data_IF_299869408557
#
_entry.id   IF_299869408557
#
_cell.length_a   1.000
_cell.length_b   1.000
_cell.length_c   1.000
_cell.angle_alpha   90.00
_cell.angle_beta   90.00
_cell.angle_gamma   90.00
#
_symmetry.space_group_name_H-M   'P 1'
#
loop_
_entity.id
_entity.type
_entity.pdbx_description
1 polymer ?
#
# COMPACT_ATOMS: atom_id res chain seq x y z
N UNK A 1 -11.04 -7.42 -26.72
CA UNK A 1 -12.30 -7.43 -27.19
C UNK A 1 -12.96 -6.26 -28.02
N UNK A 2 -13.38 -5.13 -27.27
CA UNK A 2 -13.74 -4.19 -28.16
C UNK A 2 -12.87 -3.22 -28.59
N UNK A 3 -11.69 -3.56 -28.41
CA UNK A 3 -10.43 -2.04 -28.77
C UNK A 3 -9.43 -3.27 -29.47
N UNK A 4 -9.97 -4.62 -29.72
CA UNK A 4 -8.94 -5.36 -30.76
C UNK A 4 -8.13 -6.04 -29.83
N UNK A 5 -8.07 -6.21 -28.85
CA UNK A 5 -6.73 -6.50 -27.73
C UNK A 5 -7.15 -8.16 -27.03
N UNK A 6 -6.58 -8.69 -27.41
CA UNK A 6 -6.80 -10.44 -26.81
C UNK A 6 -5.56 -10.65 -25.99
N UNK A 7 -5.89 -10.58 -24.39
CA UNK A 7 -5.48 -10.74 -23.41
C UNK A 7 -5.64 -11.58 -22.75
N UNK A 8 -5.45 -13.03 -22.04
CA UNK A 8 -5.84 -13.78 -21.03
C UNK A 8 -5.68 -12.81 -19.93
N UNK A 9 -6.59 -13.07 -18.42
CA UNK A 9 -6.74 -12.34 -17.36
C UNK A 9 -7.31 -13.69 -16.28
N UNK A 10 -6.16 -13.43 -15.32
CA UNK A 10 -6.42 -14.88 -14.24
C UNK A 10 -6.08 -13.59 -12.96
N UNK A 11 -7.20 -13.97 -11.78
CA UNK A 11 -7.10 -13.56 -10.56
C UNK A 11 -6.54 -14.95 -10.05
N UNK A 12 -5.32 -14.40 -8.95
CA UNK A 12 -4.65 -15.31 -8.10
C UNK A 12 -4.99 -14.78 -6.59
N UNK A 13 -5.49 -15.74 -5.93
CA UNK A 13 -5.81 -16.02 -4.54
C UNK A 13 -4.07 -16.24 -4.09
N UNK A 14 -3.73 -14.98 -3.23
CA UNK A 14 -2.29 -15.00 -2.70
C UNK A 14 -2.48 -14.31 -1.25
N UNK A 15 -1.56 -15.04 -0.55
CA UNK A 15 -1.00 -15.42 0.93
C UNK A 15 0.52 -14.62 1.06
N UNK A 16 0.21 -13.54 1.70
CA UNK A 16 0.94 -12.87 2.55
C UNK A 16 1.89 -12.96 4.05
N UNK A 17 3.26 -13.27 3.66
CA UNK A 17 3.96 -13.61 4.65
C UNK A 17 4.51 -12.92 5.81
N UNK A 18 4.01 -12.58 6.78
CA UNK A 18 4.58 -11.36 7.84
C UNK A 18 5.51 -12.03 9.18
N UNK A 19 6.29 -11.18 9.42
CA UNK A 19 6.81 -11.59 10.90
C UNK A 19 5.85 -11.71 12.00
N UNK A 20 6.26 -13.14 12.86
CA UNK A 20 5.68 -13.20 13.84
C UNK A 20 5.38 -11.99 15.07
N UNK A 21 6.50 -11.73 15.59
CA UNK A 21 6.90 -10.99 16.95
C UNK A 21 6.90 -9.30 15.73
N UNK A 22 6.07 -9.14 14.58
CA UNK A 22 5.71 -7.47 14.03
C UNK A 22 5.62 -6.72 15.25
N UNK A 23 6.27 -5.24 15.16
CA UNK A 23 5.67 -4.71 16.33
C UNK A 23 4.43 -3.88 15.85
N UNK A 24 3.75 -4.00 14.97
CA UNK A 24 2.38 -3.71 14.61
C UNK A 24 1.15 -4.25 15.10
N UNK A 25 1.64 -6.09 15.32
CA UNK A 25 0.78 -6.67 16.34
C UNK A 25 0.40 -5.48 17.93
N UNK A 26 1.09 -4.73 18.60
CA UNK A 26 1.01 -4.41 19.25
C UNK A 26 0.56 -2.92 19.37
N UNK A 27 0.66 -2.47 18.30
CA UNK A 27 -0.21 -1.26 17.94
C UNK A 27 -0.78 -0.89 16.61
N UNK A 28 -2.19 -1.26 16.57
CA UNK A 28 -3.08 -1.74 15.70
C UNK A 28 -3.29 0.04 15.17
N UNK A 29 -3.34 0.11 13.99
CA UNK A 29 -3.21 1.24 13.20
C UNK A 29 -4.49 1.28 11.63
N UNK A 30 -3.90 0.23 11.20
CA UNK A 30 -5.13 0.14 10.11
C UNK A 30 -6.45 0.34 10.51
N UNK A 31 -7.52 1.04 9.90
CA UNK A 31 -9.00 1.23 10.27
C UNK A 31 -9.57 1.02 9.01
N UNK A 32 -10.24 -0.55 9.48
CA UNK A 32 -11.07 -1.34 8.27
C UNK A 32 -12.82 -1.46 9.14
N UNK A 33 -13.06 -1.78 7.86
CA UNK A 33 -15.04 -1.99 7.98
C UNK A 33 -15.56 -0.45 7.95
N UNK A 34 -16.99 -0.57 8.51
CA UNK A 34 -18.05 0.49 8.46
C UNK A 34 -17.57 1.25 9.48
N UNK A 35 -17.71 3.23 9.30
CA UNK A 35 -17.79 4.10 10.68
C UNK A 35 -18.68 4.12 11.14
N UNK A 36 -18.53 4.00 12.72
CA UNK A 36 -19.58 3.77 13.97
C UNK A 36 -19.43 4.78 14.82
N UNK A 37 -20.23 5.39 15.76
CA UNK A 37 -20.44 6.40 16.35
C UNK A 37 -19.50 6.19 17.49
N UNK A 38 -18.95 6.95 18.49
CA UNK A 38 -18.55 6.87 19.49
C UNK A 38 -18.80 5.83 20.70
N UNK A 39 -20.17 5.77 20.76
CA UNK A 39 -21.12 5.24 22.25
C UNK A 39 -21.23 3.81 21.07
N UNK A 40 -21.24 3.41 20.12
CA UNK A 40 -21.15 2.12 19.16
C UNK A 40 -19.54 1.09 19.85
N UNK A 41 -18.52 2.09 19.00
CA UNK A 41 -17.23 1.80 19.38
C UNK A 41 -17.06 1.43 20.85
N UNK A 42 -17.28 2.05 21.77
CA UNK A 42 -16.90 1.90 22.69
C UNK A 42 -17.24 0.86 23.91
N UNK A 43 -19.20 0.39 22.79
CA UNK A 43 -19.78 -1.05 23.65
C UNK A 43 -18.83 -1.95 22.71
N UNK A 44 -18.96 -2.19 21.44
CA UNK A 44 -18.10 -3.34 20.69
C UNK A 44 -16.49 -3.52 21.16
N UNK A 45 -16.16 -2.33 21.78
CA UNK A 45 -14.76 -2.60 22.60
C UNK A 45 -14.82 -3.49 23.77
N UNK A 46 -15.83 -3.10 24.85
CA UNK A 46 -16.19 -3.33 25.90
C UNK A 46 -16.75 -5.25 25.58
N UNK A 47 -17.31 -5.36 24.76
CA UNK A 47 -18.15 -6.88 24.44
C UNK A 47 -16.91 -7.80 23.49
N UNK A 48 -16.21 -7.24 22.64
CA UNK A 48 -14.66 -7.80 21.53
C UNK A 48 -13.61 -7.59 21.88
N UNK A 49 -13.53 -6.96 22.87
CA UNK A 49 -12.07 -6.35 23.05
C UNK A 49 -11.17 -5.73 21.88
N UNK A 50 -11.97 -4.95 21.14
CA UNK A 50 -11.34 -4.40 19.36
C UNK A 50 -11.23 -2.76 19.82
N UNK A 51 -9.83 -3.04 19.18
CA UNK A 51 -9.56 -1.38 19.05
C UNK A 51 -10.31 -0.20 17.99
N UNK A 52 -11.05 0.61 18.51
CA UNK A 52 -11.19 1.87 17.65
C UNK A 52 -10.37 3.04 17.46
N UNK A 53 -10.34 3.65 16.55
CA UNK A 53 -9.89 4.76 16.31
C UNK A 53 -10.50 5.96 15.20
N UNK A 54 -10.94 7.04 15.90
CA UNK A 54 -11.03 7.84 14.83
C UNK A 54 -10.42 8.38 13.41
N UNK A 55 -11.39 8.75 12.49
CA UNK A 55 -11.23 8.83 11.44
C UNK A 55 -11.43 10.06 10.58
N UNK A 56 -10.61 10.14 9.48
CA UNK A 56 -10.69 11.78 9.03
C UNK A 56 -12.24 11.88 7.80
N UNK A 57 -12.73 10.69 7.61
CA UNK A 57 -14.04 10.04 6.29
C UNK A 57 -14.80 11.09 7.11
N UNK A 58 -15.19 11.57 8.72
CA UNK A 58 -16.45 11.36 8.88
C UNK A 58 -16.42 12.15 10.39
N UNK A 59 -16.17 13.45 10.69
CA UNK A 59 -16.37 14.13 12.06
C UNK A 59 -16.61 13.31 12.65
N UNK A 60 -16.49 12.77 14.19
CA UNK A 60 -16.81 12.21 15.28
C UNK A 60 -17.26 10.28 14.84
N UNK A 61 -16.63 10.03 13.81
CA UNK A 61 -16.78 8.46 13.08
C UNK A 61 -15.51 8.06 13.74
N UNK A 62 -15.78 6.66 14.45
CA UNK A 62 -14.93 5.61 14.54
C UNK A 62 -14.84 4.58 13.64
N UNK A 63 -13.49 3.77 13.75
CA UNK A 63 -13.37 2.58 12.79
C UNK A 63 -12.61 1.48 13.58
N UNK A 64 -12.67 0.07 13.30
CA UNK A 64 -11.55 -1.15 14.09
C UNK A 64 -10.33 -0.85 13.33
N UNK A 65 -9.45 -0.67 14.17
CA UNK A 65 -8.42 -0.18 14.01
C UNK A 65 -7.96 -2.25 14.26
N UNK A 66 -7.09 -2.56 13.31
CA UNK A 66 -6.61 -3.88 13.66
C UNK A 66 -5.02 -3.98 13.21
N UNK A 67 -3.61 -5.20 13.15
CA UNK A 67 -2.61 -4.81 13.74
C UNK A 67 -2.48 -5.14 11.28
N UNK A 68 -1.55 -4.00 11.20
CA UNK A 68 -0.85 -4.45 9.89
C UNK A 68 0.89 -4.05 9.72
N UNK A 69 1.01 -5.57 9.68
CA UNK A 69 2.24 -5.98 9.64
C UNK A 69 3.10 -5.62 8.58
N UNK A 70 4.28 -5.65 8.24
CA UNK A 70 5.05 -5.52 6.70
C UNK A 70 4.99 -6.76 6.23
N UNK A 71 4.74 -6.99 5.06
CA UNK A 71 4.69 -8.21 4.36
C UNK A 71 6.37 -8.11 3.88
N UNK A 72 6.51 -9.77 4.19
CA UNK A 72 8.13 -10.12 3.85
C UNK A 72 8.52 -10.84 2.57
N UNK A 73 7.57 -11.45 2.29
CA UNK A 73 7.06 -12.37 1.56
C UNK A 73 5.88 -12.44 0.81
N UNK A 74 5.62 -13.00 -0.66
CA UNK A 74 4.34 -13.06 -1.43
C UNK A 74 4.71 -14.06 -2.10
N UNK A 75 3.63 -15.44 -1.01
CA UNK A 75 3.49 -16.71 -1.86
C UNK A 75 3.70 -16.66 -2.99
N UNK A 76 3.75 -17.47 -4.18
CA UNK A 76 3.70 -17.53 -5.22
C UNK A 76 4.50 -16.76 -6.37
N UNK A 77 4.84 -15.77 -5.78
CA UNK A 77 5.70 -14.23 -6.52
C UNK A 77 6.15 -14.75 -7.92
N UNK A 78 6.95 -16.30 -7.68
CA UNK A 78 6.97 -17.00 -9.33
C UNK A 78 6.06 -17.27 -10.71
N UNK A 79 5.19 -17.47 -9.75
CA UNK A 79 3.72 -17.75 -10.51
C UNK A 79 3.99 -16.42 -11.35
N UNK A 80 3.03 -15.82 -10.81
CA UNK A 80 2.96 -14.27 -10.64
C UNK A 80 3.32 -13.91 -11.86
N UNK A 81 4.99 -13.85 -11.63
CA UNK A 81 6.21 -13.20 -12.57
C UNK A 81 5.94 -13.81 -13.84
N UNK A 82 6.28 -15.30 -14.11
CA UNK A 82 5.97 -16.36 -15.18
C UNK A 82 5.20 -15.94 -16.01
N UNK A 83 3.47 -15.61 -15.54
CA UNK A 83 2.46 -15.44 -16.25
C UNK A 83 2.42 -14.02 -16.43
N UNK A 84 2.64 -12.66 -16.12
CA UNK A 84 2.87 -11.78 -16.50
C UNK A 84 4.46 -11.31 -17.83
N UNK A 85 4.93 -12.24 -17.66
CA UNK A 85 6.07 -12.53 -18.49
C UNK A 85 5.91 -12.77 -19.72
N UNK A 86 4.47 -13.96 -20.06
CA UNK A 86 4.10 -14.31 -21.04
C UNK A 86 3.16 -13.57 -21.75
N UNK A 87 2.64 -12.53 -20.83
CA UNK A 87 1.86 -11.28 -21.34
C UNK A 87 0.68 -11.53 -21.06
N UNK A 88 0.15 -12.58 -20.23
CA UNK A 88 -0.81 -12.71 -19.19
C UNK A 88 -1.43 -11.43 -18.24
N UNK A 89 -2.36 -11.18 -18.01
CA UNK A 89 -2.90 -10.01 -17.12
C UNK A 89 -2.81 -10.31 -15.74
N UNK A 90 -2.17 -10.61 -14.54
CA UNK A 90 -2.32 -11.23 -13.10
C UNK A 90 -2.93 -9.73 -12.15
N UNK A 91 -4.44 -10.49 -11.65
CA UNK A 91 -4.52 -9.93 -10.10
C UNK A 91 -3.78 -10.26 -9.03
N UNK A 92 -3.48 -10.13 -9.06
CA UNK A 92 -2.71 -10.37 -7.12
C UNK A 92 -2.52 -9.53 -6.10
N UNK A 93 -2.50 -10.39 -4.88
CA UNK A 93 -1.83 -9.44 -4.25
C UNK A 93 -3.20 -8.43 -3.62
N UNK A 94 -4.45 -9.58 -3.91
CA UNK A 94 -6.13 -8.47 -3.44
C UNK A 94 -5.62 -8.17 -2.28
N UNK A 95 -6.35 -7.29 -1.86
CA UNK A 95 -6.32 -6.72 -0.17
C UNK A 95 -5.28 -6.62 0.60
N UNK A 96 -3.58 -6.44 0.02
CA UNK A 96 -2.09 -6.86 0.80
C UNK A 96 -2.11 -8.19 0.63
N UNK A 97 -2.82 -9.45 0.43
CA UNK A 97 -3.00 -10.94 0.34
C UNK A 97 -3.37 -11.01 1.20
N UNK A 98 -3.26 -12.61 1.70
CA UNK A 98 -3.86 -13.33 3.03
C UNK A 98 -3.08 -13.51 3.70
N UNK A 99 -2.89 -12.56 5.08
CA UNK A 99 -1.94 -12.29 6.40
C UNK A 99 -1.66 -13.76 6.63
N UNK A 100 0.07 -14.54 6.48
CA UNK A 100 0.18 -15.35 7.17
C UNK A 100 1.77 -15.14 8.02
N UNK A 101 1.75 -16.21 9.11
CA UNK A 101 3.22 -16.16 9.10
C UNK A 101 3.93 -17.77 9.05
N UNK A 102 5.21 -18.19 9.62
CA UNK A 102 5.63 -19.44 9.33
C UNK A 102 5.59 -19.44 10.86
N UNK A 103 5.51 -21.01 11.32
CA UNK A 103 5.21 -21.56 12.72
C UNK A 103 7.00 -21.72 13.19
N UNK A 104 7.18 -22.13 14.50
CA UNK A 104 8.79 -22.78 14.17
C UNK A 104 9.11 -24.02 13.43
N UNK A 105 8.10 -24.50 13.09
CA UNK A 105 8.30 -26.02 12.38
C UNK A 105 8.03 -25.78 10.66
N UNK A 106 7.97 -24.61 10.41
CA UNK A 106 8.07 -23.68 9.25
C UNK A 106 6.42 -24.02 8.56
N UNK A 107 5.43 -24.52 9.25
CA UNK A 107 4.04 -24.45 8.50
C UNK A 107 3.38 -22.93 8.59
N UNK A 108 2.80 -22.88 7.54
CA UNK A 108 1.71 -21.73 7.26
C UNK A 108 0.57 -21.66 8.54
N UNK A 109 0.52 -20.59 9.24
CA UNK A 109 -0.80 -20.36 10.13
C UNK A 109 -1.08 -18.44 9.67
N UNK A 110 -2.74 -18.56 9.75
CA UNK A 110 -3.18 -17.66 9.61
C UNK A 110 -3.09 -16.53 10.60
N UNK A 111 -2.44 -15.65 10.21
CA UNK A 111 -2.34 -13.94 10.86
C UNK A 111 -3.73 -13.12 10.78
N UNK A 112 -4.30 -12.80 12.35
CA UNK A 112 -5.29 -11.89 12.19
C UNK A 112 -4.97 -10.33 12.26
N UNK A 113 -4.33 -10.26 11.03
CA UNK A 113 -4.08 -8.65 10.55
C UNK A 113 -4.33 -8.63 9.03
N UNK A 114 -3.79 -7.21 9.15
CA UNK A 114 -4.57 -6.25 7.74
C UNK A 114 -3.18 -6.05 7.13
N UNK A 115 -3.03 -6.76 5.85
CA UNK A 115 -1.49 -6.09 5.17
C UNK A 115 -2.22 -4.92 4.30
N UNK A 116 -1.02 -3.87 4.05
CA UNK A 116 -1.21 -2.63 3.42
C UNK A 116 -0.95 -2.71 2.00
N UNK A 117 -1.99 -2.48 1.58
CA UNK A 117 -1.87 -3.00 -0.25
C UNK A 117 -0.77 -2.21 -0.78
N UNK A 118 -0.33 -1.19 -0.51
CA UNK A 118 0.75 -0.33 -1.48
C UNK A 118 2.19 -1.04 -0.53
N UNK A 119 2.32 -0.92 0.31
CA UNK A 119 3.22 -1.97 1.01
C UNK A 119 3.33 -3.52 0.26
N UNK A 120 2.61 -4.58 -0.21
CA UNK A 120 2.32 -5.77 -0.60
C UNK A 120 2.63 -5.63 -1.92
N UNK A 121 1.87 -4.48 -2.72
CA UNK A 121 2.10 -4.19 -4.47
C UNK A 121 3.53 -3.86 -4.59
N UNK A 122 4.31 -3.02 -3.93
CA UNK A 122 5.79 -2.32 -3.69
C UNK A 122 6.67 -3.70 -3.51
N UNK A 123 6.24 -4.75 -3.02
CA UNK A 123 7.45 -5.85 -2.35
C UNK A 123 6.87 -6.71 -3.34
N UNK A 124 5.71 -6.96 -4.18
CA UNK A 124 5.44 -7.57 -5.44
C UNK A 124 6.20 -7.11 -6.19
N UNK A 125 6.16 -6.18 -7.25
CA UNK A 125 6.35 -5.31 -7.92
C UNK A 125 8.21 -5.25 -8.31
N UNK A 126 8.69 -5.39 -6.66
CA UNK A 126 9.76 -5.31 -6.92
C UNK A 126 10.64 -6.93 -7.30
N UNK A 127 9.74 -7.72 -6.43
CA UNK A 127 10.04 -9.15 -6.78
C UNK A 127 10.23 -9.91 -8.00
N UNK A 128 9.20 -9.23 -8.59
CA UNK A 128 8.72 -9.73 -10.21
C UNK A 128 9.68 -8.74 -11.01
N UNK A 129 10.36 -8.31 -10.44
CA UNK A 129 11.31 -6.99 -11.35
C UNK A 129 10.61 -6.12 -12.24
N UNK A 130 9.53 -5.57 -11.71
CA UNK A 130 9.27 -4.66 -12.65
C UNK A 130 9.32 -3.48 -12.68
N UNK A 131 9.60 -2.69 -13.95
CA UNK A 131 10.79 -1.22 -14.20
C UNK A 131 9.31 -0.32 -13.21
N UNK A 132 8.48 -0.20 -13.43
CA UNK A 132 7.23 0.72 -12.75
C UNK A 132 6.42 0.29 -11.90
N UNK A 133 5.94 1.52 -10.74
CA UNK A 133 5.31 1.17 -9.88
C UNK A 133 3.74 2.05 -9.59
N UNK A 134 2.88 2.12 -9.85
CA UNK A 134 1.90 3.13 -10.06
C UNK A 134 0.95 2.65 -8.46
N UNK A 135 0.90 3.86 -7.80
CA UNK A 135 0.01 3.68 -7.06
C UNK A 135 -1.68 4.73 -7.28
N UNK A 136 -2.45 4.29 -7.46
CA UNK A 136 -4.08 4.74 -7.75
C UNK A 136 -4.42 6.11 -6.46
N UNK A 137 -5.03 6.90 -6.15
CA UNK A 137 -5.05 7.95 -5.23
C UNK A 137 -6.37 8.57 -5.97
N UNK A 138 -7.12 9.65 -5.09
CA UNK A 138 -8.03 10.62 -5.25
C UNK A 138 -6.84 12.16 -5.33
N UNK A 139 -5.48 12.01 -5.79
CA UNK A 139 -4.99 13.29 -5.84
C UNK A 139 -4.18 12.84 -6.80
N UNK A 140 -4.26 13.87 -8.06
CA UNK A 140 -3.04 13.79 -9.24
C UNK A 140 -1.60 13.98 -8.85
N UNK A 141 -1.01 14.41 -8.30
CA UNK A 141 0.11 14.91 -7.33
C UNK A 141 0.24 13.96 -5.88
N UNK A 142 1.28 13.42 -5.64
CA UNK A 142 1.88 14.26 -3.82
C UNK A 142 1.87 15.83 -3.73
N UNK A 143 1.43 16.53 -2.45
CA UNK A 143 2.05 17.50 -2.18
C UNK A 143 2.49 17.98 -0.83
N UNK A 144 3.70 18.67 -0.52
CA UNK A 144 3.63 18.89 0.64
C UNK A 144 3.03 20.02 1.24
N UNK A 145 3.20 20.23 2.60
CA UNK A 145 2.40 21.10 3.41
C UNK A 145 0.78 20.89 2.37
N UNK A 146 0.56 19.96 2.67
CA UNK A 146 -0.85 19.55 2.38
C UNK A 146 -1.99 20.75 2.98
N UNK A 147 -2.79 21.13 2.20
CA UNK A 147 -3.82 21.90 3.01
C UNK A 147 -3.76 23.43 3.72
N UNK A 148 -2.60 23.32 3.40
CA UNK A 148 -1.93 24.91 3.98
C UNK A 148 -1.93 25.88 2.71
N UNK A 149 -1.81 27.36 3.16
CA UNK A 149 -1.27 28.42 2.42
C UNK A 149 -0.16 28.25 1.47
N UNK A 150 0.93 26.89 2.01
CA UNK A 150 2.83 27.14 1.62
C UNK A 150 2.22 25.78 1.31
N UNK A 151 1.32 25.28 0.56
CA UNK A 151 0.65 23.91 0.02
C UNK A 151 1.93 24.15 -1.37
N UNK A 152 2.56 23.19 -1.88
CA UNK A 152 3.54 22.64 -3.21
C UNK A 152 3.18 21.42 -3.41
N UNK A 153 2.97 21.21 -5.03
CA UNK A 153 3.39 20.20 -5.81
C UNK A 153 4.56 19.56 -6.19
N UNK A 154 4.51 18.59 -6.22
CA UNK A 154 5.97 17.38 -5.94
C UNK A 154 5.66 16.56 -7.23
N UNK A 155 5.71 17.31 -8.00
CA UNK A 155 6.15 16.27 -9.96
C UNK A 155 6.85 15.58 -9.61
N UNK A 156 7.98 15.50 -9.16
CA UNK A 156 9.33 14.85 -9.82
C UNK A 156 9.42 14.81 -8.18
N UNK A 157 10.23 13.64 -7.35
CA UNK A 157 11.31 13.28 -6.33
C UNK A 157 12.21 12.36 -6.71
N UNK A 158 13.52 13.10 -6.18
CA UNK A 158 14.31 11.63 -5.64
C UNK A 158 14.24 10.95 -4.41
N UNK A 159 14.79 9.56 -4.30
CA UNK A 159 14.50 9.22 -3.14
C UNK A 159 14.87 9.47 -1.60
N UNK A 160 15.86 10.74 -1.82
CA UNK A 160 16.36 11.20 -0.85
C UNK A 160 15.88 12.14 -0.03
N UNK A 161 15.25 12.92 -1.24
CA UNK A 161 14.31 14.26 -0.79
C UNK A 161 12.86 13.48 -0.23
N UNK A 162 12.21 12.91 -0.84
CA UNK A 162 11.32 11.83 -0.72
C UNK A 162 10.90 11.41 0.82
N UNK A 163 12.36 10.73 1.03
CA UNK A 163 12.36 10.63 2.75
C UNK A 163 12.86 11.46 3.21
N UNK A 164 13.30 12.68 3.19
CA UNK A 164 13.62 13.52 4.21
C UNK A 164 12.02 14.50 4.17
N UNK A 165 11.23 14.17 2.92
CA UNK A 165 9.83 15.04 3.79
C UNK A 165 9.33 13.85 4.50
N UNK A 166 9.69 12.69 3.93
CA UNK A 166 8.71 11.78 5.30
C UNK A 166 9.13 11.41 6.73
N UNK A 167 10.32 11.96 6.65
CA UNK A 167 11.05 11.68 8.28
C UNK A 167 10.46 13.47 8.66
N UNK A 168 10.06 14.04 7.93
CA UNK A 168 9.36 15.74 8.48
C UNK A 168 8.13 15.39 8.94
N UNK A 169 7.40 14.57 8.39
CA UNK A 169 6.26 14.92 8.74
C UNK A 169 5.37 15.35 7.99
N UNK A 170 6.16 15.51 6.06
CA UNK A 170 4.92 16.34 5.28
C UNK A 170 3.98 15.68 4.85
N UNK A 171 3.43 13.83 5.14
CA UNK A 171 2.85 13.80 4.37
C UNK A 171 1.86 12.72 5.26
N UNK A 172 0.34 12.94 5.52
CA UNK A 172 -0.40 12.48 6.04
C UNK A 172 -0.28 10.81 6.66
N UNK A 173 -0.06 10.64 8.02
CA UNK A 173 -0.18 9.41 8.20
C UNK A 173 -1.67 8.59 8.32
N UNK A 174 -1.57 7.20 7.71
CA UNK A 174 -2.58 6.67 7.63
C UNK A 174 -3.30 7.14 6.30
N UNK A 175 -2.85 7.86 5.33
CA UNK A 175 -3.36 7.94 3.86
C UNK A 175 -2.06 8.45 2.91
N UNK A 176 -1.27 9.24 2.85
CA UNK A 176 -0.36 9.08 2.04
C UNK A 176 1.12 8.64 2.33
N UNK A 177 1.23 9.25 3.82
CA UNK A 177 2.44 8.55 3.95
C UNK A 177 3.18 6.59 4.00
N UNK A 178 1.90 6.15 4.19
CA UNK A 178 1.71 4.58 3.77
C UNK A 178 1.89 4.31 2.64
N UNK A 179 1.88 5.21 1.14
CA UNK A 179 2.17 5.36 -0.40
C UNK A 179 3.44 5.71 -0.09
N UNK A 180 3.90 6.46 -0.27
CA UNK A 180 5.01 7.28 -0.22
C UNK A 180 5.97 6.15 0.74
N UNK A 181 5.83 5.44 1.82
CA UNK A 181 6.66 4.10 2.20
C UNK A 181 7.00 3.53 1.31
N UNK A 182 5.72 2.75 0.23
CA UNK A 182 5.26 1.93 -0.79
C UNK A 182 6.53 1.79 -2.10
N UNK A 183 6.13 3.54 -2.20
CA UNK A 183 7.20 3.90 -3.32
C UNK A 183 8.83 4.08 -3.30
N UNK A 184 8.78 4.24 -1.94
CA UNK A 184 10.64 4.29 -1.50
C UNK A 184 10.90 2.93 -1.39
N UNK A 185 9.96 1.89 -0.97
CA UNK A 185 10.52 0.47 -0.73
C UNK A 185 10.77 0.11 -2.25
N UNK A 186 10.09 0.06 -2.87
CA UNK A 186 10.27 0.00 -4.40
C UNK A 186 11.44 0.08 -4.72
N UNK A 187 11.49 1.35 -5.12
CA UNK A 187 13.07 1.96 -5.25
C UNK A 187 13.60 1.81 -4.74
N UNK A 188 14.14 1.74 -3.82
CA UNK A 188 15.12 0.82 -2.60
C UNK A 188 15.71 -0.70 -3.32
N UNK A 189 14.30 -1.16 -4.18
CA UNK A 189 14.69 -2.84 -3.95
C UNK A 189 15.12 -3.04 -5.41
N UNK A 190 14.99 -2.18 -6.22
CA UNK A 190 15.96 -2.03 -7.62
C UNK A 190 14.68 -1.66 -8.61
N UNK A 191 13.46 -1.11 -8.45
CA UNK A 191 12.61 -0.84 -9.52
C UNK A 191 12.60 1.00 -9.93
N UNK A 192 12.72 1.30 -11.42
CA UNK A 192 13.22 1.96 -11.54
C UNK A 192 12.63 3.22 -11.68
N UNK A 193 11.22 3.49 -11.43
CA UNK A 193 10.08 4.63 -11.09
C UNK A 193 9.01 4.28 -10.61
N UNK A 194 8.54 4.77 -9.46
CA UNK A 194 7.17 4.83 -8.63
C UNK A 194 6.80 6.41 -9.20
N UNK A 195 5.25 5.99 -9.54
CA UNK A 195 4.21 7.24 -9.69
C UNK A 195 2.88 7.25 -8.62
N UNK A 196 2.95 8.23 -8.04
CA UNK A 196 1.71 8.10 -7.05
C UNK A 196 0.84 9.24 -7.84
N UNK A 197 -0.47 8.89 -8.04
CA UNK A 197 -1.61 9.67 -9.30
C UNK A 197 -2.97 9.29 -8.74
N UNK A 198 -4.02 9.79 -9.18
CA UNK A 198 -5.64 9.43 -9.62
C UNK A 198 -5.75 8.77 -10.93
N UNK A 199 -6.62 8.10 -10.42
CA UNK A 199 -7.15 6.66 -11.69
C UNK A 199 -7.37 7.30 -13.24
N UNK A 200 -7.89 8.17 -13.22
CA UNK A 200 -8.37 9.34 -14.78
C UNK A 200 -7.28 9.64 -15.52
N UNK A 201 -5.85 9.23 -14.57
CA UNK A 201 -4.85 10.18 -15.24
C UNK A 201 -3.66 9.10 -15.60
N UNK A 202 -4.03 8.26 -15.68
CA UNK A 202 -3.21 6.90 -16.35
C UNK A 202 -2.77 7.21 -17.35
N UNK A 203 -3.62 7.70 -18.62
CA UNK A 203 -3.20 7.98 -19.90
C UNK A 203 -2.48 9.17 -20.29
N UNK A 204 -2.32 10.17 -19.41
CA UNK A 204 -1.85 11.19 -19.30
C UNK A 204 -0.21 11.74 -18.52
N UNK A 205 0.48 10.77 -19.18
CA UNK A 205 2.02 11.02 -18.17
C UNK A 205 2.85 12.34 -17.45
N UNK A 206 1.28 13.65 -18.30
CA UNK A 206 2.43 14.93 -17.36
C UNK A 206 1.59 14.75 -16.01
N UNK A 207 0.96 13.35 -15.51
CA UNK A 207 0.46 13.85 -14.04
C UNK A 207 1.21 12.88 -13.71
N UNK A 208 0.73 13.02 -12.22
CA UNK A 208 1.44 11.57 -11.35
C UNK A 208 2.85 12.60 -10.56
N UNK A 209 2.98 12.25 -9.26
CA UNK A 209 4.40 12.38 -8.69
C UNK A 209 5.44 11.34 -9.02
N UNK A 210 6.57 11.86 -9.58
CA UNK A 210 7.31 10.57 -10.10
C UNK A 210 8.30 10.30 -9.14
N UNK A 211 8.61 9.01 -8.51
CA UNK A 211 9.57 8.95 -7.48
C UNK A 211 10.59 7.93 -7.60
N UNK A 212 11.81 8.51 -8.63
CA UNK A 212 13.39 7.85 -8.64
C UNK A 212 14.26 7.81 -7.68
N UNK A 213 15.29 6.75 -8.05
CA UNK A 213 16.72 6.53 -7.13
C UNK A 213 17.07 8.18 -7.12
N UNK A 214 17.56 8.61 -8.05
CA UNK A 214 18.61 9.96 -8.39
C UNK A 214 17.15 11.12 -9.73
N UNK A 215 17.30 12.40 -9.39
CA UNK A 215 16.94 13.14 -10.44
C UNK A 215 16.93 12.82 -11.68
N UNK A 216 16.66 13.06 -12.71
CA UNK A 216 16.93 12.84 -13.97
C UNK A 216 17.92 14.21 -14.41
N UNK A 217 18.83 13.92 -14.88
CA UNK A 217 19.74 14.65 -15.26
C UNK A 217 19.27 15.60 -16.74
#
# INVERSE_FOLDING_TARGET
HKNGIQKEVVTMITMSVVEENDPAFHKPSKRVGKTYSKEEADRISAEKGWVFQEGNKREGGYRRAVPSPKPIEIINEKVIERLAREGTIVVASGGGGVPVFRDAAGSIRPSESVIDKDLASALLGARIGADEFYILTDVPFVYINYGSPQQEIKEFLNYKDTHSYLEQGMFGEGDMAPKIRAALQFIKKGGEKSVITEAFKLEDRSYGTKITMEYDA
#
